data_IF_909674081000
#
_entry.id   IF_909674081000
#
_cell.length_a   1.000
_cell.length_b   1.000
_cell.length_c   1.000
_cell.angle_alpha   90.00
_cell.angle_beta   90.00
_cell.angle_gamma   90.00
#
_symmetry.space_group_name_H-M   'P 1'
#
loop_
_entity.id
_entity.type
_entity.pdbx_description
1 polymer ?
#
# COMPACT_ATOMS: atom_id res chain seq x y z
N UNK A 1 0.45 -20.36 -2.27
CA UNK A 1 0.72 -19.23 -1.68
C UNK A 1 0.72 -18.27 -2.39
N UNK A 2 -0.33 -17.38 -2.15
CA UNK A 2 -0.71 -16.07 -3.49
C UNK A 2 1.09 -14.92 -3.28
N UNK A 3 1.49 -14.20 -3.91
CA UNK A 3 2.64 -13.38 -3.99
C UNK A 3 1.56 -12.43 -3.05
N UNK A 4 1.90 -11.40 -2.44
CA UNK A 4 2.02 -10.54 -1.24
C UNK A 4 2.62 -9.04 -1.30
N UNK A 5 2.43 -8.06 -1.20
CA UNK A 5 2.99 -6.67 -0.88
C UNK A 5 1.85 -5.75 -0.45
N UNK A 6 2.20 -5.02 0.54
CA UNK A 6 2.01 -3.78 0.75
C UNK A 6 1.66 -2.83 1.13
N UNK A 7 0.99 -1.48 0.74
CA UNK A 7 1.12 -0.18 0.27
C UNK A 7 1.01 0.60 2.01
N UNK A 8 1.38 0.91 2.51
CA UNK A 8 1.16 2.22 3.68
C UNK A 8 0.98 3.64 3.54
N UNK A 9 0.00 4.29 4.32
CA UNK A 9 -0.83 5.19 4.04
C UNK A 9 -0.15 6.43 5.60
N UNK A 10 0.24 7.83 4.96
CA UNK A 10 0.71 8.73 6.27
C UNK A 10 -0.48 8.43 7.05
N UNK A 11 -0.13 8.98 8.36
CA UNK A 11 -0.95 9.00 9.52
C UNK A 11 -2.10 9.95 9.58
N UNK A 12 -1.90 11.16 8.83
CA UNK A 12 -3.16 12.02 8.39
C UNK A 12 -4.08 11.02 7.76
N UNK A 13 -4.32 10.03 7.44
CA UNK A 13 -5.53 9.61 6.75
C UNK A 13 -6.19 8.82 7.61
N UNK A 14 -7.29 8.38 8.08
CA UNK A 14 -8.35 7.42 8.80
C UNK A 14 -8.32 6.42 7.92
N UNK A 15 -8.75 5.25 8.97
CA UNK A 15 -8.95 3.72 8.06
C UNK A 15 -10.32 3.75 7.18
N UNK A 16 -11.59 4.60 7.87
CA UNK A 16 -12.41 4.73 6.93
C UNK A 16 -12.12 5.32 5.49
N UNK A 17 -11.51 6.22 5.65
CA UNK A 17 -11.11 6.93 3.95
C UNK A 17 -10.58 6.36 3.66
N UNK A 18 -9.23 5.36 4.19
CA UNK A 18 -8.52 4.58 3.50
C UNK A 18 -9.39 3.42 2.62
N UNK A 19 -10.33 2.86 3.35
CA UNK A 19 -11.54 1.98 2.96
C UNK A 19 -12.20 2.38 2.04
N UNK A 20 -12.43 3.72 1.78
CA UNK A 20 -13.41 4.32 0.84
C UNK A 20 -12.55 4.06 -0.59
N UNK A 21 -11.66 4.88 -0.46
CA UNK A 21 -10.67 5.38 -1.64
C UNK A 21 -10.30 3.74 -2.14
N UNK A 22 -10.05 3.02 -1.20
CA UNK A 22 -9.37 1.33 -1.81
C UNK A 22 -10.37 0.74 -2.61
N UNK A 23 -12.06 1.17 -2.34
CA UNK A 23 -12.85 0.33 -3.25
C UNK A 23 -13.20 0.78 -4.28
N UNK A 24 -12.65 2.24 -4.42
CA UNK A 24 -13.10 3.15 -5.63
C UNK A 24 -11.98 2.90 -6.73
N UNK A 25 -11.25 2.47 -6.31
CA UNK A 25 -9.74 2.42 -7.13
C UNK A 25 -9.64 0.99 -7.65
N UNK A 26 -9.43 0.96 -9.10
CA UNK A 26 -9.10 -0.68 -10.08
C UNK A 26 -7.96 -1.61 -9.08
N UNK A 27 -8.90 -2.56 -9.22
CA UNK A 27 -7.83 -3.47 -8.20
C UNK A 27 -6.60 -4.06 -9.91
N UNK A 28 -5.31 -3.72 -9.35
CA UNK A 28 -4.19 -4.23 -10.40
C UNK A 28 -4.48 -5.55 -11.07
N UNK A 29 -3.99 -5.56 -12.06
CA UNK A 29 -4.05 -6.77 -12.61
C UNK A 29 -3.60 -8.03 -11.94
N UNK A 30 -3.57 -9.28 -11.47
CA UNK A 30 -3.31 -10.12 -10.38
C UNK A 30 -3.50 -10.25 -8.96
N UNK A 31 -4.00 -9.15 -8.82
CA UNK A 31 -4.61 -8.84 -7.63
C UNK A 31 -6.10 -9.65 -7.54
N UNK A 32 -6.16 -10.63 -6.14
CA UNK A 32 -7.59 -11.24 -6.12
C UNK A 32 -7.84 -10.81 -4.94
N UNK A 33 -7.19 -9.87 -4.03
CA UNK A 33 -7.59 -9.23 -2.57
C UNK A 33 -6.95 -8.14 -2.14
N UNK A 34 -8.07 -6.98 -1.75
CA UNK A 34 -7.00 -5.97 -1.24
C UNK A 34 -7.83 -5.56 0.19
N UNK A 35 -7.17 -5.50 0.96
CA UNK A 35 -7.47 -5.39 2.61
C UNK A 35 -6.68 -4.26 2.91
N UNK A 36 -7.53 -3.45 3.98
CA UNK A 36 -6.89 -2.04 4.57
C UNK A 36 -7.15 -2.63 6.10
N UNK A 37 -6.10 -2.42 6.36
CA UNK A 37 -5.49 -2.97 7.87
C UNK A 37 -4.99 -2.08 8.56
N UNK A 38 -5.20 -2.18 9.49
CA UNK A 38 -4.43 -1.48 10.91
C UNK A 38 -3.47 -1.78 10.94
N UNK A 39 -2.56 -0.81 10.53
CA UNK A 39 -0.50 -0.79 10.95
C UNK A 39 -0.15 -0.28 12.49
N UNK A 40 0.29 -0.95 12.85
CA UNK A 40 1.32 -0.32 14.46
C UNK A 40 2.22 0.82 13.80
N UNK A 41 2.37 1.77 14.29
CA UNK A 41 3.08 2.63 14.13
C UNK A 41 4.84 2.58 13.34
N UNK A 42 4.88 2.52 12.18
CA UNK A 42 5.34 1.94 10.71
C UNK A 42 5.91 3.10 9.93
N UNK A 43 6.94 3.40 10.56
CA UNK A 43 8.04 4.62 9.47
C UNK A 43 6.59 6.02 9.49
N UNK A 44 6.00 6.26 10.13
CA UNK A 44 5.40 7.32 10.25
C UNK A 44 3.65 7.02 9.88
N UNK A 45 3.54 5.52 9.24
CA UNK A 45 2.29 5.49 9.00
C UNK A 45 1.61 4.65 9.62
N UNK A 46 0.14 4.41 9.00
CA UNK A 46 -0.70 3.60 10.46
C UNK A 46 -1.36 2.52 9.97
N UNK A 47 -2.03 2.55 8.64
CA UNK A 47 -2.86 2.02 8.07
C UNK A 47 -1.52 1.12 6.38
N UNK A 48 -2.09 0.22 6.73
CA UNK A 48 -1.57 -0.54 5.38
C UNK A 48 -2.48 -1.21 4.49
N UNK A 49 -2.59 -1.19 3.02
CA UNK A 49 -3.34 -1.84 1.94
C UNK A 49 -2.62 -2.66 1.40
N UNK A 50 -3.28 -4.37 1.47
CA UNK A 50 -2.62 -5.75 1.45
C UNK A 50 -3.14 -6.03 0.14
N UNK A 51 -2.38 -6.16 -0.71
CA UNK A 51 -2.32 -6.56 -2.22
C UNK A 51 -1.67 -8.21 -2.18
N UNK A 52 -2.75 -8.83 -2.30
CA UNK A 52 -2.88 -10.53 -2.22
C UNK A 52 -3.34 -11.11 -3.99
N UNK A 53 -2.21 -11.44 -4.42
CA UNK A 53 -2.59 -12.46 -5.81
C UNK A 53 -2.08 -12.99 -5.96
N UNK A 54 -1.91 -13.83 -7.57
CA UNK A 54 -0.98 -14.43 -8.48
C UNK A 54 -0.03 -13.69 -8.92
N UNK A 55 -0.17 -12.67 -8.72
CA UNK A 55 0.93 -11.62 -9.77
C UNK A 55 2.59 -12.38 -9.51
N UNK A 56 3.72 -12.16 -10.17
CA UNK A 56 4.80 -12.73 -10.35
C UNK A 56 5.43 -11.94 -9.25
N UNK A 57 6.30 -12.37 -8.13
CA UNK A 57 7.09 -12.20 -6.70
C UNK A 57 7.66 -10.40 -7.31
N UNK A 58 8.12 -10.55 -8.55
CA UNK A 58 9.12 -9.64 -9.10
C UNK A 58 8.77 -8.23 -9.66
N UNK A 59 7.54 -8.35 -10.02
CA UNK A 59 6.61 -7.52 -10.63
C UNK A 59 5.61 -6.67 -9.06
N UNK A 60 5.72 -7.33 -8.31
CA UNK A 60 5.32 -6.63 -6.85
C UNK A 60 5.50 -5.34 -6.34
N UNK A 61 6.62 -5.23 -5.73
CA UNK A 61 7.08 -3.72 -6.22
C UNK A 61 6.86 -2.48 -7.04
N UNK A 62 6.47 -3.00 -8.22
CA UNK A 62 6.12 -2.04 -9.35
C UNK A 62 4.36 -2.23 -9.01
N UNK A 63 3.85 -3.09 -9.00
CA UNK A 63 2.49 -2.86 -8.45
C UNK A 63 2.40 -1.76 -7.04
N UNK A 64 3.02 -2.54 -6.10
CA UNK A 64 2.65 -1.64 -5.13
C UNK A 64 2.91 -0.21 -5.18
N UNK A 65 3.98 -0.04 -5.72
CA UNK A 65 3.99 1.78 -5.83
C UNK A 65 2.89 2.10 -7.16
N UNK A 66 2.55 1.28 -7.99
CA UNK A 66 1.20 2.18 -9.18
C UNK A 66 0.10 2.13 -8.08
N UNK A 67 -0.18 1.21 -7.28
CA UNK A 67 -1.34 1.11 -6.31
C UNK A 67 -1.28 2.24 -5.02
N UNK A 68 0.03 2.63 -4.74
CA UNK A 68 0.17 3.62 -4.11
C UNK A 68 0.30 5.30 -4.47
N UNK A 69 0.55 5.47 -5.44
CA UNK A 69 0.06 6.84 -6.36
C UNK A 69 -1.15 6.58 -6.87
N UNK A 70 -1.75 5.82 -7.11
CA UNK A 70 -3.47 6.07 -6.92
C UNK A 70 -3.87 6.54 -5.65
N UNK A 71 -3.55 5.92 -4.28
CA UNK A 71 -4.17 5.76 -3.11
C UNK A 71 -3.78 6.93 -2.98
N UNK A 72 -2.35 7.53 -2.73
CA UNK A 72 -1.96 8.69 -2.60
C UNK A 72 -3.28 10.00 -3.64
N UNK A 73 -3.05 9.80 -4.65
CA UNK A 73 -4.04 11.01 -5.41
C UNK A 73 -5.12 10.52 -4.94
N UNK A 74 -6.09 9.38 -4.63
CA UNK A 74 -7.09 9.62 -4.12
C UNK A 74 -7.88 10.17 -2.55
N UNK A 75 -6.71 10.10 -2.20
CA UNK A 75 -6.80 10.18 -0.55
C UNK A 75 -6.13 11.90 0.00
N UNK A 76 -5.14 12.59 -1.47
CA UNK A 76 -4.79 13.65 -0.97
C UNK A 76 -3.55 13.85 -0.12
N UNK A 77 -3.25 12.58 0.33
CA UNK A 77 -2.63 12.23 1.64
C UNK A 77 -1.11 11.31 1.04
N UNK A 78 -0.10 11.20 1.22
CA UNK A 78 1.03 10.49 1.37
C UNK A 78 0.71 9.12 1.06
N UNK A 79 1.05 7.82 0.10
CA UNK A 79 0.74 7.17 0.16
C UNK A 79 1.82 6.21 0.05
N UNK A 80 2.50 4.85 -0.02
CA UNK A 80 3.94 4.26 -0.34
C UNK A 80 4.19 3.05 -0.35
N UNK A 81 4.55 2.45 -1.45
CA UNK A 81 4.92 1.14 -1.45
C UNK A 81 6.32 0.43 -0.29
N UNK A 82 5.82 -0.38 0.72
CA UNK A 82 6.22 -1.24 1.47
C UNK A 82 8.30 -1.36 1.27
N UNK A 83 8.60 -1.82 0.38
CA UNK A 83 9.81 -1.63 -0.20
C UNK A 83 10.78 -0.34 -0.52
N UNK A 84 9.74 0.59 -0.72
CA UNK A 84 10.48 2.13 -0.28
C UNK A 84 10.77 2.52 0.43
N UNK A 85 9.52 2.31 1.73
CA UNK A 85 10.01 2.66 2.74
C UNK A 85 11.40 2.05 3.74
N UNK A 86 11.00 0.67 3.59
CA UNK A 86 12.41 -0.09 3.82
C UNK A 86 13.48 0.29 3.20
N UNK A 87 13.79 0.83 2.22
CA UNK A 87 14.85 1.51 1.33
C UNK A 87 15.67 2.60 2.30
N UNK A 88 14.09 3.40 2.60
CA UNK A 88 14.43 4.81 3.16
C UNK A 88 15.08 4.73 4.34
N UNK A 89 14.27 4.16 4.84
CA UNK A 89 14.75 3.60 6.76
C UNK A 89 16.22 2.39 6.78
N UNK A 90 16.45 2.28 6.01
CA UNK A 90 17.67 1.51 5.97
C UNK A 90 18.84 2.93 5.72
N UNK A 91 18.70 4.05 4.72
CA UNK A 91 19.40 5.37 4.72
C UNK A 91 19.81 5.75 6.16
N UNK A 92 19.05 5.98 7.08
CA UNK A 92 19.17 7.10 8.36
C UNK A 92 19.62 6.05 9.35
N UNK A 93 21.08 4.75 9.09
CA UNK A 93 21.46 4.36 9.88
C UNK A 93 22.67 4.36 9.44
#
# INVERSE_FOLDING_TARGET
MGSFVSVYVDWAATVEHVRAAAKELPVPDGVLRVEVVEAGDTFGCRIAVDLTGDFEQRDGPRLARSYAAQLSEALAVPAFALNDLILVGRSDW
#
